data_IF_629399102708
#
_entry.id   IF_629399102708
#
_cell.length_a   1.000
_cell.length_b   1.000
_cell.length_c   1.000
_cell.angle_alpha   90.00
_cell.angle_beta   90.00
_cell.angle_gamma   90.00
#
_symmetry.space_group_name_H-M   'P 1'
#
loop_
_entity.id
_entity.type
_entity.pdbx_description
1 polymer ?
#
# COMPACT_ATOMS: atom_id res chain seq x y z
N UNK A 1 -32.78 -22.89 -42.54
CA UNK A 1 -32.36 -23.20 -41.12
C UNK A 1 -31.12 -22.24 -40.88
N UNK A 2 -30.81 -21.33 -40.15
CA UNK A 2 -28.98 -21.17 -39.83
C UNK A 2 -29.05 -21.40 -38.20
N UNK A 3 -27.93 -21.85 -37.83
CA UNK A 3 -27.03 -21.24 -36.95
C UNK A 3 -26.68 -19.70 -36.70
N UNK A 4 -26.71 -19.31 -36.30
CA UNK A 4 -26.34 -18.00 -36.04
C UNK A 4 -25.13 -18.60 -34.59
N UNK A 5 -23.82 -18.48 -34.95
CA UNK A 5 -22.52 -18.44 -33.88
C UNK A 5 -22.48 -17.43 -33.75
N UNK A 6 -23.02 -16.56 -33.04
CA UNK A 6 -21.96 -15.05 -32.47
C UNK A 6 -20.71 -15.64 -31.41
N UNK A 7 -19.57 -14.93 -31.71
CA UNK A 7 -18.38 -15.09 -31.14
C UNK A 7 -18.83 -14.93 -29.58
N UNK A 8 -18.45 -15.52 -28.64
CA UNK A 8 -18.56 -15.58 -27.32
C UNK A 8 -17.45 -14.52 -26.73
N UNK A 9 -18.50 -13.53 -26.40
CA UNK A 9 -17.69 -12.74 -25.67
C UNK A 9 -16.31 -13.11 -24.87
N UNK A 10 -15.16 -13.07 -24.81
CA UNK A 10 -14.39 -13.22 -24.33
C UNK A 10 -13.60 -11.53 -23.78
N UNK A 11 -14.19 -11.49 -22.19
CA UNK A 11 -14.11 -10.24 -21.49
C UNK A 11 -12.56 -8.90 -22.24
N UNK A 12 -13.59 -8.62 -23.34
CA UNK A 12 -12.07 -7.75 -23.79
C UNK A 12 -11.76 -6.55 -22.64
N UNK A 13 -10.16 -6.88 -22.36
CA UNK A 13 -9.71 -5.66 -21.77
C UNK A 13 -8.86 -5.16 -22.78
N UNK A 14 -8.93 -3.75 -23.42
CA UNK A 14 -8.05 -2.92 -24.04
C UNK A 14 -6.82 -3.07 -24.08
N UNK A 15 -5.95 -4.09 -25.06
CA UNK A 15 -4.54 -4.12 -25.30
C UNK A 15 -3.49 -2.71 -24.47
N UNK A 16 -4.04 -1.74 -24.54
CA UNK A 16 -3.14 -0.72 -24.45
C UNK A 16 -3.42 -0.46 -22.84
N UNK A 17 -4.60 -1.03 -22.29
CA UNK A 17 -4.84 -0.57 -20.90
C UNK A 17 -4.03 -1.20 -19.67
N UNK A 18 -3.09 -1.05 -18.86
CA UNK A 18 -2.26 -1.39 -18.05
C UNK A 18 -2.80 -1.54 -16.80
N UNK A 19 -2.56 -3.08 -16.64
CA UNK A 19 -3.08 -3.71 -15.06
C UNK A 19 -2.43 -2.33 -13.93
N UNK A 20 -3.93 -2.61 -13.23
CA UNK A 20 -3.73 -1.82 -11.67
C UNK A 20 -4.53 -2.20 -10.96
N UNK A 21 -4.46 -2.22 -9.65
CA UNK A 21 -5.06 -2.70 -8.49
C UNK A 21 -5.41 -1.35 -7.38
N UNK A 22 -7.11 -1.69 -7.04
CA UNK A 22 -7.93 -0.73 -6.08
C UNK A 22 -8.04 -2.24 -4.94
N UNK A 23 -7.13 -0.93 -3.99
CA UNK A 23 -7.34 -1.17 -2.89
C UNK A 23 -8.82 -1.66 -2.43
N UNK A 24 -9.30 -2.58 -1.46
CA UNK A 24 -10.47 -3.27 -1.27
C UNK A 24 -11.04 -3.17 0.47
N UNK A 25 -9.83 -2.84 1.17
CA UNK A 25 -10.04 -2.12 2.41
C UNK A 25 -9.32 -3.68 3.28
N UNK A 26 -9.01 -4.70 3.01
CA UNK A 26 -9.01 -6.36 2.91
C UNK A 26 -8.51 -6.29 4.27
N UNK A 27 -7.54 -4.99 4.55
CA UNK A 27 -6.38 -4.86 6.30
C UNK A 27 -5.04 -5.50 5.73
N UNK A 28 -4.97 -6.79 4.77
CA UNK A 28 -3.97 -7.84 4.47
C UNK A 28 -2.48 -7.37 4.89
N UNK A 29 -2.22 -6.51 3.72
CA UNK A 29 -1.44 -5.10 3.71
C UNK A 29 -0.46 -4.29 5.21
N UNK A 30 -2.22 -3.90 5.53
CA UNK A 30 -1.89 -3.34 7.35
C UNK A 30 -1.65 -4.44 8.22
N UNK A 31 -1.15 -5.52 7.95
CA UNK A 31 -0.92 -6.64 9.05
C UNK A 31 0.31 -7.72 8.73
N UNK A 32 0.87 -7.20 7.62
CA UNK A 32 2.34 -7.59 6.93
C UNK A 32 3.84 -7.02 8.37
N UNK A 33 4.27 -7.83 8.38
CA UNK A 33 5.32 -7.77 9.20
C UNK A 33 6.15 -6.86 7.89
N UNK A 34 7.30 -5.51 8.58
CA UNK A 34 8.05 -4.70 7.45
C UNK A 34 7.98 -3.08 7.96
N UNK A 35 8.74 -2.82 7.65
CA UNK A 35 9.03 -1.01 7.92
C UNK A 35 7.81 -0.52 6.78
N UNK A 36 6.97 0.41 7.37
CA UNK A 36 6.46 1.77 6.69
C UNK A 36 7.28 2.72 7.21
N UNK A 37 8.49 3.26 6.16
CA UNK A 37 9.46 4.20 6.64
C UNK A 37 8.28 5.54 6.38
N UNK A 38 8.44 6.41 7.10
CA UNK A 38 8.00 7.57 6.89
C UNK A 38 8.88 8.88 6.77
N UNK A 39 8.90 9.83 5.89
CA UNK A 39 9.66 10.64 5.80
C UNK A 39 8.91 12.33 7.02
N UNK A 40 10.10 13.09 7.61
CA UNK A 40 9.22 14.49 8.10
C UNK A 40 7.84 15.19 7.41
N UNK A 41 7.92 15.35 6.46
CA UNK A 41 6.87 15.56 5.27
C UNK A 41 5.35 14.95 5.60
N UNK A 42 5.52 13.23 5.37
CA UNK A 42 4.70 12.73 5.84
C UNK A 42 4.48 12.77 7.27
N UNK A 43 4.82 12.68 8.34
CA UNK A 43 4.97 12.87 9.62
C UNK A 43 4.44 14.35 9.86
N UNK A 44 3.99 15.38 9.37
CA UNK A 44 3.64 16.29 9.37
C UNK A 44 2.58 16.33 8.78
N UNK A 45 2.22 15.53 8.06
CA UNK A 45 0.76 15.51 6.79
C UNK A 45 -0.26 14.90 8.03
N UNK A 46 0.31 13.46 8.44
CA UNK A 46 -0.37 12.87 9.93
C UNK A 46 -0.51 13.88 10.88
N UNK A 47 0.07 14.32 11.23
CA UNK A 47 -0.05 15.05 12.39
C UNK A 47 -0.85 16.10 11.97
N UNK A 48 -1.26 17.17 11.42
CA UNK A 48 -1.74 17.93 10.80
C UNK A 48 -3.41 17.39 10.55
N UNK A 49 -3.77 16.21 9.81
CA UNK A 49 -4.96 15.12 9.76
C UNK A 49 -5.26 14.47 11.31
N UNK A 50 -4.74 14.29 12.03
CA UNK A 50 -4.57 13.79 13.64
C UNK A 50 -4.87 15.05 14.48
N UNK A 51 -5.17 16.15 14.27
CA UNK A 51 -5.15 17.40 15.08
C UNK A 51 -3.97 17.43 16.48
N UNK A 52 -2.29 16.78 15.65
CA UNK A 52 -1.70 16.97 16.51
C UNK A 52 -0.19 17.50 16.22
N UNK A 53 0.79 17.35 16.75
CA UNK A 53 2.17 18.15 16.76
C UNK A 53 2.73 16.91 15.93
N UNK A 54 4.06 17.52 14.75
CA UNK A 54 4.96 16.90 14.49
C UNK A 54 5.56 15.93 15.78
N UNK A 55 6.04 16.60 16.89
CA UNK A 55 7.13 15.72 17.74
C UNK A 55 5.50 14.62 18.27
N UNK A 56 4.59 14.70 18.84
CA UNK A 56 3.66 13.78 19.15
C UNK A 56 3.84 12.41 18.40
N UNK A 57 3.65 13.17 17.36
CA UNK A 57 3.38 11.65 15.99
C UNK A 57 4.93 10.63 15.99
N UNK A 58 6.15 11.89 16.09
CA UNK A 58 6.91 10.76 16.35
C UNK A 58 7.15 10.03 16.79
N UNK A 59 6.93 10.50 18.12
CA UNK A 59 6.98 10.04 19.49
C UNK A 59 6.09 8.82 19.32
N UNK A 60 4.74 9.09 19.15
CA UNK A 60 3.44 8.13 19.83
C UNK A 60 3.50 7.07 18.64
N UNK A 61 3.57 7.44 17.51
CA UNK A 61 3.16 6.54 16.45
C UNK A 61 4.50 6.04 15.53
N UNK A 62 5.71 6.46 16.11
CA UNK A 62 6.75 6.11 15.02
C UNK A 62 8.04 5.17 15.77
N UNK A 63 8.74 4.17 15.24
CA UNK A 63 9.74 4.21 15.59
C UNK A 63 11.28 3.92 14.89
N UNK A 64 12.26 3.95 15.62
CA UNK A 64 13.44 4.21 14.86
C UNK A 64 13.56 2.71 14.24
N UNK A 65 13.86 2.29 12.93
CA UNK A 65 14.27 1.33 12.08
C UNK A 65 15.58 0.58 12.89
N UNK A 66 15.56 -1.06 12.58
CA UNK A 66 16.78 -1.74 13.35
C UNK A 66 18.06 -1.07 12.59
N UNK A 67 17.91 -0.82 11.49
CA UNK A 67 19.24 -0.22 10.61
C UNK A 67 19.83 1.06 11.05
N UNK A 68 18.88 1.92 11.69
CA UNK A 68 18.42 3.15 12.23
C UNK A 68 18.62 4.44 11.03
N UNK A 69 18.07 3.59 9.58
CA UNK A 69 18.42 4.27 8.48
C UNK A 69 17.13 5.52 8.68
N UNK A 70 15.86 5.48 9.47
CA UNK A 70 14.75 6.71 9.00
C UNK A 70 13.79 6.01 10.38
N UNK A 71 12.85 6.53 10.40
CA UNK A 71 11.54 5.78 11.19
C UNK A 71 10.82 5.53 10.72
N UNK A 72 9.84 4.36 11.27
CA UNK A 72 8.46 3.77 10.47
C UNK A 72 7.43 3.67 11.85
N UNK A 73 6.54 3.19 10.84
CA UNK A 73 4.55 3.73 11.73
C UNK A 73 5.33 2.48 12.57
N UNK A 74 4.36 2.82 13.67
CA UNK A 74 4.38 1.38 14.94
C UNK A 74 3.09 0.33 14.52
N UNK A 75 3.10 -0.99 15.06
CA UNK A 75 2.33 -1.76 15.34
C UNK A 75 1.75 -1.69 16.45
N UNK A 76 0.44 -2.34 17.13
CA UNK A 76 -0.52 -2.94 17.86
C UNK A 76 0.03 -4.17 18.24
N UNK A 77 -0.25 -4.47 19.48
CA UNK A 77 -0.12 -5.68 19.91
C UNK A 77 -0.02 -6.88 19.20
N UNK A 78 -1.01 -6.67 18.26
CA UNK A 78 -1.97 -7.72 17.26
C UNK A 78 -1.26 -7.65 16.39
N UNK A 79 0.23 -6.91 15.95
CA UNK A 79 0.99 -7.19 14.61
C UNK A 79 0.05 -6.06 13.52
N UNK A 80 -0.62 -5.61 13.93
CA UNK A 80 -1.62 -4.25 12.31
C UNK A 80 -1.18 -3.03 12.74
N UNK A 81 -0.75 -2.39 11.33
CA UNK A 81 -0.48 -0.67 11.85
C UNK A 81 -1.18 -0.40 12.58
N UNK A 82 -0.13 0.98 13.84
CA UNK A 82 -1.31 1.66 15.05
C UNK A 82 -2.58 2.22 14.52
N UNK A 83 -2.74 2.65 13.36
CA UNK A 83 -3.70 3.27 12.30
C UNK A 83 -4.76 2.66 11.64
N UNK A 84 -4.59 1.62 11.59
CA UNK A 84 -5.98 0.38 11.69
C UNK A 84 -7.03 0.41 12.35
N UNK A 85 -8.08 0.51 12.04
CA UNK A 85 -9.05 0.95 12.99
C UNK A 85 -10.23 -0.33 12.59
N UNK A 86 -11.13 -0.48 13.32
CA UNK A 86 -12.09 -1.71 13.02
C UNK A 86 -12.64 -1.26 11.80
N UNK A 87 -12.90 -2.99 11.49
CA UNK A 87 -13.65 -2.93 9.91
C UNK A 87 -12.59 -2.62 8.65
N UNK A 88 -10.93 -3.07 9.01
CA UNK A 88 -10.29 -2.66 8.46
C UNK A 88 -10.11 -0.89 7.86
N UNK A 89 -10.23 -0.01 8.62
CA UNK A 89 -10.79 1.35 8.28
C UNK A 89 -9.22 1.68 8.52
N UNK A 90 -8.64 2.27 7.76
CA UNK A 90 -7.20 3.38 8.01
C UNK A 90 -7.21 4.72 8.22
N UNK A 91 -7.35 5.01 9.82
CA UNK A 91 -7.70 6.62 10.03
C UNK A 91 -6.73 7.47 9.36
N UNK A 92 -5.64 7.27 8.91
CA UNK A 92 -5.07 8.37 8.46
C UNK A 92 -4.82 7.99 6.47
N UNK A 93 -6.25 7.60 5.96
CA UNK A 93 -6.51 7.31 4.95
C UNK A 93 -5.49 8.23 3.91
N UNK A 94 -6.33 10.07 4.61
CA UNK A 94 -5.60 11.06 3.12
C UNK A 94 -4.53 11.49 3.50
N UNK A 95 -3.94 11.13 4.85
CA UNK A 95 -2.18 11.44 5.38
C UNK A 95 -1.76 10.23 4.49
N UNK A 96 -2.13 9.20 4.12
CA UNK A 96 -0.85 7.69 3.47
C UNK A 96 0.49 7.96 3.58
N UNK A 97 1.11 7.17 4.21
CA UNK A 97 2.67 7.50 3.77
C UNK A 97 2.66 6.99 2.24
N UNK A 98 3.71 7.45 1.62
CA UNK A 98 3.83 7.36 0.26
C UNK A 98 4.04 5.27 -0.26
N UNK A 99 4.89 4.33 0.88
CA UNK A 99 4.87 3.26 0.58
C UNK A 99 3.57 2.76 1.19
N UNK A 100 2.45 3.19 1.44
CA UNK A 100 0.86 2.93 1.80
C UNK A 100 0.07 2.86 0.41
N UNK A 101 0.68 4.28 -0.09
CA UNK A 101 -0.34 4.58 -1.04
C UNK A 101 0.05 4.08 -2.58
N UNK A 102 1.64 3.58 -2.63
CA UNK A 102 1.89 2.83 -3.89
C UNK A 102 1.52 1.71 -3.63
N UNK A 103 1.51 0.56 -2.85
CA UNK A 103 0.76 -0.96 -2.85
C UNK A 103 -0.13 -0.63 -3.19
N UNK A 104 -0.29 -1.71 -4.07
CA UNK A 104 0.16 -3.05 -4.60
C UNK A 104 0.62 -2.48 -5.78
N UNK A 105 0.65 -1.38 -6.62
CA UNK A 105 0.65 -0.87 -8.53
C UNK A 105 2.13 -0.82 -8.30
N UNK A 106 3.20 0.12 -7.53
CA UNK A 106 4.68 0.63 -7.47
C UNK A 106 5.49 0.16 -6.34
N UNK A 107 5.36 -0.67 -5.15
CA UNK A 107 5.51 -0.92 -4.53
C UNK A 107 5.17 -2.02 -4.05
N UNK A 108 5.68 -3.40 -4.44
CA UNK A 108 5.07 -4.84 -3.87
C UNK A 108 5.46 -5.87 -4.06
N UNK A 109 6.11 -6.87 -3.54
CA UNK A 109 6.56 -8.17 -4.12
C UNK A 109 5.54 -9.38 -4.93
N UNK A 110 6.35 -9.99 -5.38
CA UNK A 110 6.19 -11.58 -5.98
C UNK A 110 5.14 -12.40 -5.45
N UNK A 111 3.98 -12.36 -5.35
CA UNK A 111 3.23 -13.38 -4.88
C UNK A 111 1.83 -12.65 -3.99
N UNK A 112 2.10 -11.20 -3.79
CA UNK A 112 1.69 -10.52 -2.75
C UNK A 112 -0.03 -10.65 -2.83
N UNK A 113 -0.65 -11.05 -3.70
CA UNK A 113 -2.18 -11.22 -4.48
C UNK A 113 -2.22 -12.56 -3.68
N UNK A 114 -1.76 -13.64 -3.29
CA UNK A 114 -2.29 -14.32 -2.64
C UNK A 114 -3.06 -13.98 -1.07
N UNK A 115 -2.79 -12.70 -0.47
CA UNK A 115 -2.63 -12.55 0.90
C UNK A 115 -3.69 -11.40 0.54
N UNK A 116 -3.26 -9.97 -0.57
CA UNK A 116 -4.31 -8.91 -0.60
C UNK A 116 -5.28 -9.34 -1.66
N UNK A 117 -6.25 -8.78 -1.18
CA UNK A 117 -7.69 -9.11 -1.84
C UNK A 117 -8.25 -7.70 -2.68
N UNK A 118 -6.85 -7.38 -3.17
CA UNK A 118 -7.29 -6.15 -4.21
C UNK A 118 -8.14 -5.92 -5.22
N UNK A 119 -8.64 -5.30 -5.95
CA UNK A 119 -9.21 -5.69 -7.49
C UNK A 119 -8.63 -5.08 -8.63
N UNK A 120 -8.03 -6.14 -9.14
CA UNK A 120 -7.81 -5.78 -10.53
C UNK A 120 -8.47 -4.62 -11.41
N UNK A 121 -8.29 -3.62 -11.72
CA UNK A 121 -8.77 -2.90 -12.55
C UNK A 121 -7.98 -1.82 -13.64
N UNK A 122 -8.36 -2.17 -14.92
CA UNK A 122 -7.53 -1.78 -16.11
C UNK A 122 -7.70 0.19 -16.62
N UNK A 123 -6.86 0.43 -16.68
CA UNK A 123 -6.23 1.92 -16.22
C UNK A 123 -5.70 2.58 -17.79
N UNK A 124 -6.89 3.26 -18.43
CA UNK A 124 -5.64 3.63 -19.90
C UNK A 124 -4.28 4.48 -19.07
N UNK A 125 -2.50 4.19 -19.88
CA UNK A 125 -1.85 4.65 -18.95
C UNK A 125 -1.65 6.41 -20.21
N UNK A 126 -1.38 7.47 -18.82
CA UNK A 126 -1.42 8.79 -18.83
C UNK A 126 -0.15 8.60 -19.18
N UNK A 127 0.45 9.54 -19.73
CA UNK A 127 1.52 9.96 -20.11
C UNK A 127 2.93 10.22 -19.23
N UNK A 128 2.32 9.66 -17.99
CA UNK A 128 3.18 10.82 -17.00
C UNK A 128 3.62 9.61 -15.60
N UNK A 129 3.64 8.21 -16.00
CA UNK A 129 3.94 7.13 -15.30
C UNK A 129 5.32 6.86 -15.70
N UNK A 130 6.35 7.06 -15.15
CA UNK A 130 7.99 6.98 -15.85
C UNK A 130 8.71 8.10 -14.46
N UNK A 131 9.85 6.78 -14.10
CA UNK A 131 10.84 6.88 -13.23
C UNK A 131 10.55 6.81 -11.77
N UNK A 132 11.58 6.11 -11.47
CA UNK A 132 12.45 5.78 -10.12
C UNK A 132 11.68 5.67 -8.84
N UNK A 133 11.42 4.55 -8.82
CA UNK A 133 10.93 3.73 -7.45
C UNK A 133 11.77 2.16 -7.63
N UNK A 134 13.00 2.04 -6.75
CA UNK A 134 13.35 0.59 -6.72
C UNK A 134 12.63 -0.13 -5.95
N UNK A 135 12.60 -1.80 -5.88
CA UNK A 135 11.82 -2.41 -5.73
C UNK A 135 12.17 -2.74 -3.91
N UNK A 136 11.43 -2.38 -2.78
CA UNK A 136 11.94 -2.50 -1.68
C UNK A 136 12.81 -3.78 -1.17
N UNK A 137 13.60 -3.22 -0.68
CA UNK A 137 14.90 -4.43 -0.11
C UNK A 137 13.96 -5.68 0.48
N UNK A 138 14.63 -7.16 0.32
CA UNK A 138 13.92 -7.86 1.02
C UNK A 138 14.15 -7.22 2.94
N UNK A 139 13.27 -7.62 3.38
CA UNK A 139 13.31 -7.41 4.89
C UNK A 139 14.18 -8.69 5.16
N UNK A 140 15.62 -8.60 5.32
CA UNK A 140 16.98 -9.71 5.49
C UNK A 140 16.81 -9.63 6.98
N UNK A 141 16.62 -10.44 8.47
CA UNK A 141 16.30 -9.71 9.38
C UNK A 141 14.88 -10.72 10.54
N UNK A 142 15.29 -12.20 10.11
CA UNK A 142 14.41 -12.80 10.91
C UNK A 142 15.62 -14.25 10.96
N UNK A 143 16.62 -14.14 12.11
CA UNK A 143 16.84 -15.47 12.24
C UNK A 143 17.67 -15.29 13.61
N UNK A 144 16.76 -16.25 14.38
CA UNK A 144 17.56 -16.39 15.67
C UNK A 144 18.25 -15.63 16.98
#
# INVERSE_FOLDING_TARGET
>A
MKPDASPVETGGHDPEAALRYRCTRCGACCRWDGYVRVSDEEIARIAALLDLTPEAVRRDYTRLTHDRAGLSLTEKPDGSCVFLADGNVCRIQDAKPRQCKLFPNFWNFSGFRRWCRCLDTWEQAGPEANETNPPAPPDEGASS
#
